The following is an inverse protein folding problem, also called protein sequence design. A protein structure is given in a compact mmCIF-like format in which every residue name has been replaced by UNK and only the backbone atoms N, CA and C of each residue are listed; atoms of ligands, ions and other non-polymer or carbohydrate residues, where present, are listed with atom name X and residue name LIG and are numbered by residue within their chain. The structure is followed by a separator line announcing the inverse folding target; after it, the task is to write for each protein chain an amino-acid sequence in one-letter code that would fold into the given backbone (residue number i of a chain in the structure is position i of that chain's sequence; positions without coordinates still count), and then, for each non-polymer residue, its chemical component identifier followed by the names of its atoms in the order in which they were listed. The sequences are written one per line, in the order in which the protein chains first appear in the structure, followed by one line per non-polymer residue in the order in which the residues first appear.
data_IF_014692434463
#
_entry.id   IF_014692434463
#
_cell.length_a   1.000
_cell.length_b   1.000
_cell.length_c   1.000
_cell.angle_alpha   90.00
_cell.angle_beta   90.00
_cell.angle_gamma   90.00
#
_symmetry.space_group_name_H-M   'P 1'
#
loop_
_entity.id
_entity.type
_entity.pdbx_description
1 polymer ?
#
# COMPACT_ATOMS: atom_id res chain seq x y z
N UNK A 1 10.41 12.92 -13.14
CA UNK A 1 9.06 13.61 -13.68
C UNK A 1 8.54 14.44 -13.52
N UNK A 2 8.92 15.80 -13.18
CA UNK A 2 8.00 16.73 -12.36
C UNK A 2 6.97 18.12 -13.94
N UNK A 3 5.73 17.91 -13.50
CA UNK A 3 4.67 18.05 -15.23
C UNK A 3 4.75 19.74 -14.93
N UNK A 4 5.27 20.27 -15.77
CA UNK A 4 5.61 21.86 -15.63
C UNK A 4 4.21 22.32 -14.70
N UNK A 5 3.31 22.08 -15.41
CA UNK A 5 1.52 22.43 -14.33
C UNK A 5 2.22 23.50 -12.66
N UNK A 6 3.30 22.57 -11.90
CA UNK A 6 3.35 22.59 -10.57
C UNK A 6 3.97 23.68 -10.28
N UNK A 7 4.39 24.51 -11.42
CA UNK A 7 5.54 25.57 -11.41
C UNK A 7 4.53 27.09 -11.06
N UNK A 8 3.59 27.09 -11.25
CA UNK A 8 2.60 28.60 -11.35
C UNK A 8 1.95 28.33 -10.69
N UNK A 9 1.95 27.49 -9.61
CA UNK A 9 0.77 27.16 -8.19
C UNK A 9 0.97 28.61 -7.31
N UNK A 10 0.40 29.26 -6.51
CA UNK A 10 0.62 30.26 -5.65
C UNK A 10 1.25 29.21 -4.50
N UNK A 11 2.30 29.87 -3.64
CA UNK A 11 3.10 29.54 -2.46
C UNK A 11 1.56 28.88 -1.60
N UNK A 12 1.74 27.73 -1.55
CA UNK A 12 0.95 27.20 0.07
C UNK A 12 -0.51 26.46 -0.78
N UNK A 13 -0.51 26.45 -2.18
CA UNK A 13 -1.31 25.34 -3.27
C UNK A 13 -0.95 24.14 -3.53
N UNK A 14 -1.28 22.97 -2.84
CA UNK A 14 -1.29 22.02 -2.54
C UNK A 14 -1.96 21.25 -4.19
N UNK A 15 -1.30 21.16 -5.16
CA UNK A 15 -1.05 20.20 -6.22
C UNK A 15 -2.16 19.05 -5.55
N UNK A 16 -3.01 18.28 -5.67
CA UNK A 16 -3.12 16.80 -5.43
C UNK A 16 -1.68 16.29 -6.42
N UNK A 17 -1.12 15.90 -5.35
CA UNK A 17 0.37 14.97 -6.26
C UNK A 17 -0.45 13.56 -6.54
N UNK A 18 0.30 12.76 -7.25
CA UNK A 18 -0.56 11.95 -7.25
C UNK A 18 -0.92 10.73 -5.73
N UNK A 19 -1.97 10.07 -5.76
CA UNK A 19 -2.04 10.04 -4.17
C UNK A 19 -1.18 8.44 -4.40
N UNK A 20 -1.37 8.09 -3.00
CA UNK A 20 -0.55 6.71 -2.87
C UNK A 20 -1.24 5.68 -3.66
N UNK A 21 0.00 4.35 -3.92
CA UNK A 21 -0.15 3.83 -4.81
C UNK A 21 -1.86 2.66 -4.29
N UNK A 22 -1.87 2.62 -3.09
CA UNK A 22 -3.32 1.71 -2.14
C UNK A 22 -4.18 3.01 -2.32
N UNK A 23 -4.47 3.96 -2.79
CA UNK A 23 -4.90 5.01 -3.00
C UNK A 23 -5.78 5.23 -4.93
N UNK A 24 -4.77 5.05 -5.80
CA UNK A 24 -4.91 4.42 -7.02
C UNK A 24 -5.70 3.52 -7.46
N UNK A 25 -5.14 2.44 -7.06
CA UNK A 25 -5.71 1.26 -7.00
C UNK A 25 -6.85 0.83 -5.77
N UNK A 26 -7.78 1.80 -5.18
CA UNK A 26 -9.03 1.21 -4.05
C UNK A 26 -8.24 0.10 -3.33
N UNK A 27 -7.20 -0.29 -2.83
CA UNK A 27 -7.06 -0.82 -2.01
C UNK A 27 -7.44 -0.81 -0.23
N UNK A 28 -8.26 -1.41 0.18
CA UNK A 28 -8.88 -0.89 1.47
C UNK A 28 -8.51 -1.67 2.44
N UNK A 29 -7.92 -3.25 1.92
CA UNK A 29 -7.00 -3.83 2.95
C UNK A 29 -5.91 -4.76 2.36
N UNK A 30 -5.35 -4.87 2.78
CA UNK A 30 -4.40 -5.60 2.42
C UNK A 30 -4.29 -7.11 2.92
N UNK A 31 -4.16 -7.96 1.60
CA UNK A 31 -3.96 -9.23 0.97
C UNK A 31 -2.94 -9.99 1.50
N UNK A 32 -2.41 -11.15 1.23
CA UNK A 32 -1.23 -11.95 1.70
C UNK A 32 -0.81 -11.72 0.25
N UNK A 33 -1.48 -11.31 -1.20
CA UNK A 33 -0.58 -11.12 -2.47
C UNK A 33 -0.06 -9.52 -2.50
N UNK A 34 -0.55 -8.71 -1.66
CA UNK A 34 -0.10 -7.48 -1.61
C UNK A 34 1.52 -7.51 -0.96
N UNK A 35 1.65 -8.21 0.06
CA UNK A 35 2.70 -8.54 0.95
C UNK A 35 3.48 -8.86 0.27
N UNK A 36 3.56 -10.57 -0.25
CA UNK A 36 4.08 -11.06 -1.82
C UNK A 36 4.49 -9.96 -2.32
N UNK A 37 3.87 -9.03 -3.11
CA UNK A 37 4.28 -8.27 -4.06
C UNK A 37 4.92 -6.83 -3.36
N UNK A 38 4.83 -6.41 -2.44
CA UNK A 38 5.84 -5.60 -1.93
C UNK A 38 7.22 -6.50 -1.68
N UNK A 39 7.21 -7.24 -0.83
CA UNK A 39 8.40 -8.50 -0.55
C UNK A 39 9.54 -8.05 -2.23
N UNK A 40 9.04 -8.26 -3.19
CA UNK A 40 9.27 -9.09 -4.23
C UNK A 40 9.83 -7.67 -4.74
N UNK A 41 9.06 -6.26 -4.73
CA UNK A 41 9.53 -5.23 -5.11
C UNK A 41 10.96 -4.64 -3.72
N UNK A 42 10.87 -5.39 -3.15
CA UNK A 42 12.26 -4.58 -1.96
C UNK A 42 13.17 -5.55 -2.11
N UNK A 43 12.91 -7.00 -2.49
CA UNK A 43 14.01 -8.05 -3.34
C UNK A 43 14.74 -7.31 -4.43
N UNK A 44 14.19 -6.82 -5.08
CA UNK A 44 14.52 -6.38 -6.69
C UNK A 44 15.44 -4.87 -6.62
N UNK A 45 14.64 -4.23 -5.29
CA UNK A 45 15.68 -2.72 -4.66
C UNK A 45 16.79 -2.55 -4.12
N UNK A 46 16.48 -3.42 -3.46
CA UNK A 46 18.16 -4.78 -2.61
C UNK A 46 19.06 -5.28 -3.45
N UNK A 47 18.63 -5.85 -4.06
CA UNK A 47 19.60 -6.67 -5.52
C UNK A 47 20.31 -5.77 -6.30
N UNK A 48 21.74 -6.08 -6.64
CA UNK A 48 22.24 -5.40 -8.21
C UNK A 48 21.72 -5.48 -9.38
N UNK A 49 20.55 -5.91 -9.28
CA UNK A 49 19.67 -6.22 -10.72
C UNK A 49 19.59 -4.94 -11.58
N UNK A 50 19.99 -4.49 -12.73
CA UNK A 50 19.75 -3.63 -13.34
C UNK A 50 18.17 -3.24 -13.50
N UNK A 51 17.01 -4.20 -13.34
CA UNK A 51 15.61 -3.98 -13.66
C UNK A 51 14.90 -5.01 -13.51
N UNK A 52 13.38 -4.60 -13.29
CA UNK A 52 12.58 -6.37 -12.70
C UNK A 52 12.87 -6.99 -13.81
N UNK A 53 13.14 -7.89 -13.44
CA UNK A 53 13.32 -9.18 -14.18
C UNK A 53 12.74 -10.29 -13.12
N UNK A 54 11.74 -11.00 -13.99
CA UNK A 54 10.67 -12.14 -13.27
C UNK A 54 11.55 -13.70 -13.04
N UNK A 55 12.74 -13.71 -14.01
CA UNK A 55 13.78 -14.49 -13.84
C UNK A 55 15.05 -14.48 -14.23
N UNK A 56 16.04 -13.79 -13.49
CA UNK A 56 17.00 -13.36 -13.41
C UNK A 56 18.33 -14.54 -13.40
N UNK A 57 17.80 -15.91 -13.31
CA UNK A 57 18.85 -17.02 -13.56
C UNK A 57 19.25 -17.77 -11.95
N UNK A 58 19.75 -16.41 -11.26
CA UNK A 58 19.69 -16.82 -9.77
C UNK A 58 18.51 -16.48 -8.69
N UNK A 59 17.32 -15.78 -9.29
CA UNK A 59 16.30 -15.51 -8.40
C UNK A 59 15.31 -15.85 -9.40
N UNK A 60 13.97 -16.75 -8.81
CA UNK A 60 12.69 -17.04 -9.48
C UNK A 60 11.29 -16.14 -8.67
N UNK A 61 10.96 -15.07 -9.60
CA UNK A 61 10.20 -14.30 -9.19
C UNK A 61 8.80 -14.50 -8.99
N UNK A 62 8.48 -15.54 -9.53
CA UNK A 62 7.09 -16.05 -9.65
C UNK A 62 7.09 -17.23 -8.13
N UNK A 63 8.29 -18.28 -8.31
CA UNK A 63 8.56 -18.97 -6.93
C UNK A 63 8.33 -18.34 -5.75
N UNK A 64 9.40 -16.92 -5.62
CA UNK A 64 9.27 -16.35 -4.61
C UNK A 64 8.00 -15.91 -3.88
N UNK A 65 7.22 -15.20 -4.78
CA UNK A 65 5.88 -14.41 -4.68
C UNK A 65 4.76 -16.10 -4.18
N UNK A 66 4.80 -16.95 -4.73
CA UNK A 66 3.51 -17.49 -4.51
C UNK A 66 4.10 -18.59 -3.47
N UNK A 67 5.61 -18.63 -2.42
CA UNK A 67 5.82 -19.48 -1.59
C UNK A 67 5.53 -18.66 -0.53
N UNK A 68 5.78 -17.04 -0.47
CA UNK A 68 4.51 -16.03 0.60
C UNK A 68 3.03 -16.18 0.33
N UNK A 69 2.77 -16.13 -0.65
CA UNK A 69 1.32 -16.44 -0.82
C UNK A 69 0.93 -17.71 -0.22
N UNK A 70 1.70 -18.69 -0.13
CA UNK A 70 0.90 -20.04 0.23
C UNK A 70 1.48 -19.87 2.38
N UNK A 71 2.55 -19.43 2.60
CA UNK A 71 2.88 -19.05 3.90
C UNK A 71 1.40 -18.41 4.64
N UNK A 72 0.60 -17.54 3.65
CA UNK A 72 -0.18 -17.07 4.17
C UNK A 72 -1.35 -17.67 4.44
N UNK A 73 -1.66 -18.22 2.98
CA UNK A 73 -2.90 -19.14 2.57
C UNK A 73 -3.15 -20.39 3.48
N UNK A 74 -2.08 -21.00 3.82
CA UNK A 74 -2.34 -22.02 5.06
C UNK A 74 -2.25 -23.07 4.70
N UNK A 75 -1.46 -23.95 4.01
CA UNK A 75 -2.19 -25.73 4.16
C UNK A 75 -2.21 -26.06 5.57
N UNK A 76 -1.78 -26.02 6.26
CA UNK A 76 -1.74 -26.42 7.55
C UNK A 76 -2.37 -26.05 8.86
N UNK A 77 -3.31 -26.71 9.66
CA UNK A 77 -4.59 -25.33 10.19
C UNK A 77 -3.96 -24.55 11.38
N UNK A 78 -2.66 -24.80 11.75
CA UNK A 78 -1.73 -24.28 12.92
C UNK A 78 -1.44 -22.46 12.48
N UNK A 79 -0.91 -22.29 11.04
CA UNK A 79 -0.62 -21.68 10.39
C UNK A 79 -1.58 -20.15 10.60
N UNK A 80 -2.82 -20.75 10.20
CA UNK A 80 -3.79 -19.61 9.91
C UNK A 80 -4.35 -18.60 11.03
N UNK A 81 -3.88 -18.46 12.06
CA UNK A 81 -4.15 -18.07 13.06
C UNK A 81 -3.20 -17.09 13.15
N UNK A 82 -2.15 -17.64 13.19
CA UNK A 82 -0.80 -16.66 13.23
C UNK A 82 -1.01 -15.45 11.64
N UNK A 83 -1.45 -16.40 10.49
CA UNK A 83 -1.71 -15.34 8.73
C UNK A 83 -2.56 -14.52 9.46
N UNK A 84 -3.74 -14.66 10.04
CA UNK A 84 -4.88 -13.59 10.02
C UNK A 84 -4.36 -12.74 11.33
N UNK A 85 -3.94 -13.07 12.34
CA UNK A 85 -3.34 -12.40 13.28
C UNK A 85 -2.73 -10.78 12.19
N UNK A 86 -1.75 -11.18 11.41
CA UNK A 86 -0.73 -10.64 10.89
C UNK A 86 -1.13 -9.47 10.12
N UNK A 87 -1.98 -10.55 9.15
CA UNK A 87 -3.26 -9.56 8.58
C UNK A 87 -3.83 -8.35 9.00
N UNK A 88 -4.06 -8.53 9.92
CA UNK A 88 -5.14 -7.82 10.68
C UNK A 88 -4.30 -6.68 11.13
N UNK A 89 -2.92 -7.09 11.94
CA UNK A 89 -2.50 -6.03 12.17
C UNK A 89 -1.75 -4.97 11.13
N UNK A 90 -1.45 -5.92 9.78
CA UNK A 90 -0.96 -4.34 9.36
C UNK A 90 -2.10 -3.98 8.57
N UNK A 91 -3.56 -4.49 8.64
CA UNK A 91 -4.72 -3.61 8.05
C UNK A 91 -4.75 -2.25 9.09
N UNK A 92 -4.69 -2.73 10.27
CA UNK A 92 -4.91 -1.33 11.66
C UNK A 92 -3.79 -0.72 11.45
N UNK A 93 -2.49 -0.92 10.69
CA UNK A 93 -0.96 -0.01 10.95
C UNK A 93 -1.10 0.67 9.38
N UNK A 94 -1.89 0.11 8.47
CA UNK A 94 -1.73 0.69 7.39
C UNK A 94 -2.67 1.91 7.14
N UNK A 95 -3.86 1.12 7.50
CA UNK A 95 -5.04 2.21 7.39
C UNK A 95 -6.12 2.95 8.42
N UNK A 96 -5.27 2.54 9.59
CA UNK A 96 -5.97 2.99 10.78
C UNK A 96 -6.91 2.12 11.35
N UNK A 97 -7.13 2.39 12.60
CA UNK A 97 -8.34 1.70 13.09
C UNK A 97 -9.48 2.43 12.83
N UNK A 98 -10.57 2.04 11.62
CA UNK A 98 -11.58 2.90 10.95
C UNK A 98 -12.65 3.45 12.40
N UNK A 99 -12.45 3.01 13.11
CA UNK A 99 -13.41 4.03 14.58
C UNK A 99 -13.11 5.32 14.60
N UNK A 100 -11.59 5.94 14.14
CA UNK A 100 -11.72 7.24 14.79
C UNK A 100 -11.74 8.30 13.00
N UNK A 101 -12.17 7.55 11.58
CA UNK A 101 -12.04 8.35 10.89
C UNK A 101 -14.34 9.11 10.40
N UNK A 102 -15.06 8.45 11.50
CA UNK A 102 -16.42 8.82 11.44
C UNK A 102 -16.65 9.98 12.12
N UNK A 103 -15.71 10.88 13.04
CA UNK A 103 -15.49 12.20 13.59
C UNK A 103 -15.24 13.46 12.90
N UNK A 104 -14.73 13.18 11.84
CA UNK A 104 -14.01 14.38 11.00
C UNK A 104 -15.09 15.14 10.15
N UNK A 105 -16.71 14.52 10.23
CA UNK A 105 -17.48 15.36 9.91
C UNK A 105 -18.53 16.00 10.97
N UNK A 106 -18.45 15.75 11.50
CA UNK A 106 -19.32 16.36 12.78
C UNK A 106 -18.66 18.50 13.12
N UNK A 107 -17.43 18.84 12.91
CA UNK A 107 -17.15 19.62 13.43
C UNK A 107 -16.96 20.29 12.50
N UNK A 108 -17.39 21.00 11.18
CA UNK A 108 -17.01 21.91 10.93
C UNK A 108 -17.94 23.29 10.51
N UNK A 109 -18.08 24.14 11.49
CA UNK A 109 -18.76 25.37 11.35
C UNK A 109 -19.27 25.77 9.86
N UNK A 110 -20.43 26.14 9.32
CA UNK A 110 -20.49 26.11 8.07
C UNK A 110 -20.27 27.60 7.31
N UNK A 111 -19.23 27.34 6.37
CA UNK A 111 -18.69 28.73 5.75
C UNK A 111 -19.73 30.01 5.50
N UNK A 112 -19.43 30.88 6.33
CA UNK A 112 -20.21 31.91 5.91
C UNK A 112 -20.17 32.76 4.82
N UNK A 113 -21.34 32.53 3.98
CA UNK A 113 -21.57 32.95 3.05
C UNK A 113 -21.47 34.62 2.69
N UNK A 114 -21.05 34.81 1.67
CA UNK A 114 -21.77 36.37 1.11
C UNK A 114 -21.15 37.58 1.55
N UNK A 115 -20.66 38.45 0.55
CA UNK A 115 -20.67 39.96 1.11
C UNK A 115 -19.33 40.89 0.09
#
# INVERSE_FOLDING_TARGET
MTSPSSISLPPGTRTMGRGCIAHIYKIRNITPRNIAYAATLWRNVLSSCPGWQQDDGAFKGDAFFERIVNLFEGKEDEDKDWAHATLAWWNTRIFGDAACADQAGVNNPPRRAGG
#
